data_IF_759134313274
#
_entry.id   IF_759134313274
#
_cell.length_a   1.000
_cell.length_b   1.000
_cell.length_c   1.000
_cell.angle_alpha   90.00
_cell.angle_beta   90.00
_cell.angle_gamma   90.00
#
_symmetry.space_group_name_H-M   'P 1'
#
loop_
_entity.id
_entity.type
_entity.pdbx_description
1 polymer ?
#
# COMPACT_ATOMS: atom_id res chain seq x y z
N UNK A 1 16.58 -3.76 9.74
CA UNK A 1 15.72 -4.61 9.91
C UNK A 1 15.76 -6.04 9.04
N UNK A 2 16.11 -7.64 9.51
CA UNK A 2 16.51 -8.14 8.47
C UNK A 2 15.42 -8.52 7.34
N UNK A 3 15.43 -8.60 6.46
CA UNK A 3 13.94 -8.91 5.38
C UNK A 3 13.56 -10.18 5.57
N UNK A 4 14.25 -10.65 6.19
CA UNK A 4 13.69 -12.07 6.08
C UNK A 4 12.78 -12.29 7.49
N UNK A 5 12.88 -11.55 8.66
CA UNK A 5 11.55 -11.24 9.75
C UNK A 5 10.83 -11.58 9.09
N UNK A 6 10.52 -10.71 8.17
CA UNK A 6 9.13 -9.98 7.37
C UNK A 6 8.26 -10.89 6.78
N UNK A 7 6.72 -11.31 7.54
CA UNK A 7 5.87 -12.60 6.82
C UNK A 7 6.02 -12.41 5.33
N UNK A 8 6.21 -14.05 4.96
CA UNK A 8 6.12 -14.25 3.59
C UNK A 8 7.60 -13.79 2.89
N UNK A 9 8.69 -13.22 3.63
CA UNK A 9 9.68 -13.23 2.57
C UNK A 9 10.66 -14.23 3.30
N UNK A 10 11.18 -14.91 1.76
CA UNK A 10 12.35 -15.75 2.09
C UNK A 10 13.74 -15.03 1.77
N UNK A 11 14.82 -15.74 1.69
CA UNK A 11 16.09 -15.15 1.25
C UNK A 11 16.30 -14.70 -0.27
N UNK A 12 15.90 -15.68 -1.05
CA UNK A 12 16.12 -14.92 -2.32
C UNK A 12 14.75 -13.63 -2.48
N UNK A 13 14.02 -13.45 -1.39
CA UNK A 13 13.55 -12.64 -1.82
C UNK A 13 13.66 -11.01 -0.93
N UNK A 14 14.78 -11.72 0.05
CA UNK A 14 15.12 -10.63 0.69
C UNK A 14 16.39 -9.71 0.06
N UNK A 15 17.24 -11.03 -1.13
CA UNK A 15 17.83 -10.23 -1.84
C UNK A 15 17.29 -9.63 -2.56
N UNK A 16 16.53 -10.00 -3.53
CA UNK A 16 15.59 -9.30 -4.30
C UNK A 16 15.63 -7.99 -4.04
N UNK A 17 15.06 -7.69 -2.83
CA UNK A 17 14.56 -6.37 -2.07
C UNK A 17 15.83 -5.82 -1.36
N UNK A 18 16.99 -5.68 -1.19
CA UNK A 18 18.46 -5.30 -0.72
C UNK A 18 19.26 -4.65 -2.32
N UNK A 19 18.51 -5.20 -3.43
CA UNK A 19 19.15 -4.44 -4.46
C UNK A 19 18.14 -3.41 -4.93
N UNK A 20 17.13 -2.58 -4.09
CA UNK A 20 16.22 -1.75 -4.24
C UNK A 20 17.37 -0.51 -3.63
N UNK A 21 17.25 1.05 -4.03
CA UNK A 21 17.77 2.28 -3.91
C UNK A 21 16.12 2.12 -2.11
N UNK A 22 17.11 2.52 -1.36
CA UNK A 22 16.10 2.95 0.36
C UNK A 22 15.24 2.05 0.67
N UNK A 23 15.17 0.38 0.48
CA UNK A 23 14.31 -0.58 0.82
C UNK A 23 13.70 -0.96 2.11
N UNK A 24 14.22 -0.38 3.10
CA UNK A 24 13.80 -0.35 4.40
C UNK A 24 12.54 0.85 4.28
N UNK A 25 12.93 2.01 3.84
CA UNK A 25 11.46 3.30 3.25
C UNK A 25 10.74 2.55 2.53
N UNK A 26 10.81 1.77 1.56
CA UNK A 26 9.14 1.50 0.75
C UNK A 26 9.00 0.49 1.46
N UNK A 27 9.71 -0.43 2.65
CA UNK A 27 8.90 -1.42 3.01
C UNK A 27 8.04 -0.57 4.36
N UNK A 28 8.61 0.17 4.84
CA UNK A 28 8.22 1.11 5.87
C UNK A 28 6.61 1.79 5.55
N UNK A 29 6.87 2.12 4.67
CA UNK A 29 5.90 3.27 3.46
C UNK A 29 4.54 2.37 3.41
N UNK A 30 5.08 0.62 2.80
CA UNK A 30 4.15 0.01 1.95
C UNK A 30 4.08 0.64 0.45
N UNK A 31 5.24 1.30 0.18
CA UNK A 31 4.78 1.58 -1.70
C UNK A 31 5.60 0.49 -2.13
N UNK A 32 4.11 0.22 -2.62
CA UNK A 32 3.85 -1.09 -3.50
C UNK A 32 5.07 -1.02 -4.92
N UNK A 33 4.92 -0.08 -5.35
CA UNK A 33 5.61 0.61 -6.57
C UNK A 33 7.05 0.39 -6.42
N UNK A 34 7.32 0.90 -5.42
CA UNK A 34 9.27 0.99 -5.02
C UNK A 34 9.77 -0.70 -4.87
N UNK A 35 8.82 -1.31 -4.38
CA UNK A 35 8.50 -2.45 -3.78
C UNK A 35 8.68 -3.64 -4.68
N UNK A 36 8.05 -3.51 -6.12
CA UNK A 36 7.70 -3.90 -7.37
C UNK A 36 8.64 -3.74 -8.60
N UNK A 37 9.73 -2.73 -7.96
CA UNK A 37 10.91 -2.47 -9.11
C UNK A 37 11.76 -3.90 -8.81
N UNK A 38 11.85 -4.07 -7.74
CA UNK A 38 13.11 -5.55 -7.33
C UNK A 38 12.53 -6.53 -8.49
N UNK A 39 13.96 -6.96 -8.79
CA UNK A 39 14.00 -8.30 -9.66
C UNK A 39 13.21 -9.24 -9.33
N UNK A 40 12.17 -9.56 -10.31
CA UNK A 40 11.32 -11.01 -10.28
C UNK A 40 10.41 -10.60 -9.41
N UNK A 41 10.06 -9.97 -8.52
CA UNK A 41 8.89 -9.18 -7.53
C UNK A 41 7.82 -8.96 -8.78
N UNK A 42 6.64 -9.43 -8.65
CA UNK A 42 5.60 -8.98 -9.38
C UNK A 42 4.90 -8.11 -8.76
N UNK A 43 3.94 -7.16 -8.67
CA UNK A 43 2.88 -5.97 -8.19
C UNK A 43 1.95 -6.70 -7.00
N UNK A 44 1.62 -8.14 -7.62
CA UNK A 44 0.63 -8.58 -6.59
C UNK A 44 2.12 -9.13 -5.71
N UNK A 45 3.12 -9.36 -5.38
CA UNK A 45 4.02 -10.28 -4.57
C UNK A 45 4.52 -8.99 -3.70
N UNK A 46 4.85 -7.66 -4.95
CA UNK A 46 5.19 -6.62 -4.10
C UNK A 46 3.98 -5.94 -2.49
N UNK A 47 2.53 -5.92 -3.31
CA UNK A 47 1.50 -6.06 -2.09
C UNK A 47 1.98 -7.10 -0.70
N UNK A 48 1.45 -8.36 -1.31
CA UNK A 48 1.85 -9.29 0.27
C UNK A 48 3.13 -8.54 0.89
N UNK A 49 4.03 -8.86 0.46
CA UNK A 49 5.58 -8.16 0.93
C UNK A 49 5.20 -6.72 1.94
N UNK A 50 4.11 -5.72 1.19
CA UNK A 50 4.02 -4.39 1.68
C UNK A 50 2.92 -5.26 2.90
N UNK A 51 2.04 -5.66 2.93
CA UNK A 51 0.98 -6.35 4.01
C UNK A 51 2.24 -6.88 5.18
N UNK A 52 2.70 -7.78 4.53
CA UNK A 52 4.07 -8.37 5.76
C UNK A 52 4.54 -7.56 6.39
N UNK A 53 5.23 -6.80 6.09
CA UNK A 53 6.16 -5.25 6.62
C UNK A 53 5.41 -4.48 7.44
N UNK A 54 4.01 -4.29 7.19
CA UNK A 54 3.07 -3.53 8.06
C UNK A 54 2.65 -3.78 9.29
N UNK A 55 2.59 -5.91 8.97
CA UNK A 55 2.28 -6.66 9.93
C UNK A 55 2.77 -7.03 11.18
N UNK A 56 4.24 -6.51 10.64
CA UNK A 56 5.90 -7.35 11.32
C UNK A 56 6.05 -5.66 12.28
N UNK A 57 5.73 -4.58 11.85
CA UNK A 57 5.69 -3.31 12.47
C UNK A 57 4.82 -3.17 13.70
N UNK A 58 3.28 -3.67 13.36
CA UNK A 58 2.46 -3.53 14.39
C UNK A 58 2.12 -4.75 15.28
N UNK A 59 3.51 -6.13 14.98
CA UNK A 59 3.18 -6.78 15.89
C UNK A 59 1.68 -7.69 15.47
N UNK A 60 1.36 -7.55 14.59
CA UNK A 60 0.25 -8.14 14.03
C UNK A 60 0.29 -9.37 13.55
N UNK A 61 -0.58 -10.39 14.77
CA UNK A 61 -0.44 -11.77 14.11
C UNK A 61 -1.09 -12.18 12.90
N UNK A 62 -1.87 -11.78 12.53
CA UNK A 62 -2.90 -12.04 11.36
C UNK A 62 -3.82 -12.79 11.45
N UNK A 63 -4.36 -13.98 10.59
CA UNK A 63 -5.26 -15.09 10.83
C UNK A 63 -6.97 -13.93 11.17
N UNK A 64 -7.55 -12.83 11.05
CA UNK A 64 -8.68 -12.61 11.60
C UNK A 64 -9.68 -13.06 10.59
N UNK A 65 -9.53 -12.73 9.25
CA UNK A 65 -9.49 -13.03 8.28
C UNK A 65 -9.75 -14.86 7.05
N UNK A 66 -9.79 -15.45 7.87
CA UNK A 66 -9.23 -16.92 7.53
C UNK A 66 -10.20 -17.90 6.71
N UNK A 67 -11.96 -17.41 7.09
CA UNK A 67 -12.87 -18.56 6.66
C UNK A 67 -12.87 -17.65 4.79
N UNK A 68 -13.03 -18.60 4.01
CA UNK A 68 -13.02 -18.07 2.65
C UNK A 68 -14.19 -17.19 2.38
N UNK A 69 -15.47 -16.72 3.28
CA UNK A 69 -16.32 -15.88 3.33
C UNK A 69 -15.93 -14.82 3.81
N UNK A 70 -14.63 -14.57 4.91
CA UNK A 70 -14.16 -13.52 5.43
C UNK A 70 -13.42 -12.87 4.43
N UNK A 71 -12.36 -13.72 3.35
CA UNK A 71 -11.40 -13.24 2.35
C UNK A 71 -12.67 -12.67 1.55
N UNK A 72 -13.43 -13.24 0.85
CA UNK A 72 -14.29 -12.90 -0.03
C UNK A 72 -15.24 -11.83 0.34
N UNK A 73 -15.50 -11.37 1.49
CA UNK A 73 -16.29 -9.95 1.95
C UNK A 73 -14.97 -8.55 2.17
N UNK A 74 -13.49 -9.34 2.12
CA UNK A 74 -12.23 -8.53 2.33
C UNK A 74 -12.17 -7.93 0.93
N UNK A 75 -12.04 -8.84 0.11
CA UNK A 75 -11.82 -8.66 -1.20
C UNK A 75 -13.14 -7.81 -1.93
N UNK A 76 -13.75 -8.29 -1.78
CA UNK A 76 -15.45 -7.45 -2.41
C UNK A 76 -14.96 -5.72 -1.76
N UNK A 77 -14.78 -5.89 -0.37
CA UNK A 77 -14.68 -4.42 0.25
C UNK A 77 -13.61 -3.49 -0.14
N UNK A 78 -12.31 -4.37 -0.58
CA UNK A 78 -11.44 -3.73 -0.96
C UNK A 78 -11.53 -2.92 -2.71
N UNK A 79 -12.17 -4.43 -2.98
CA UNK A 79 -11.93 -3.88 -4.46
C UNK A 79 -12.77 -2.58 -4.65
N UNK A 80 -14.35 -2.19 -3.96
CA UNK A 80 -15.29 -0.54 -3.85
C UNK A 80 -14.09 0.06 -3.67
N UNK A 81 -12.82 -0.08 -2.86
CA UNK A 81 -11.81 1.46 -3.03
C UNK A 81 -11.42 1.45 -3.53
N UNK A 82 -10.73 0.23 -4.20
CA UNK A 82 -9.53 0.48 -5.57
C UNK A 82 -10.40 1.20 -6.32
N UNK A 83 -11.43 0.80 -6.73
CA UNK A 83 -12.16 0.90 -7.90
C UNK A 83 -12.09 2.64 -7.93
N UNK A 84 -12.66 3.73 -6.91
CA UNK A 84 -12.38 4.80 -6.60
C UNK A 84 -11.28 5.65 -6.73
N UNK A 85 -10.18 4.55 -6.72
CA UNK A 85 -8.68 5.22 -6.89
C UNK A 85 -8.72 6.02 -8.39
N UNK A 86 -7.72 7.57 -8.54
CA UNK A 86 -7.89 7.87 -9.77
C UNK A 86 -6.61 7.34 -10.56
N UNK A 87 -5.30 6.83 -9.36
CA UNK A 87 -4.46 6.27 -10.20
C UNK A 87 -3.87 4.76 -9.31
N UNK A 88 -3.13 4.32 -10.42
CA UNK A 88 -2.67 3.48 -10.16
C UNK A 88 -2.21 2.73 -8.97
N UNK A 89 -1.16 3.79 -8.31
CA UNK A 89 -0.53 4.28 -7.50
C UNK A 89 -1.16 3.95 -6.38
N UNK A 90 -2.46 4.80 -6.29
CA UNK A 90 -3.11 5.11 -5.14
C UNK A 90 -4.13 4.10 -5.11
N UNK A 91 -4.47 3.21 -6.21
CA UNK A 91 -4.74 1.78 -6.35
C UNK A 91 -4.13 0.80 -5.69
N UNK A 92 -3.13 0.49 -6.02
CA UNK A 92 -1.83 -0.27 -5.14
C UNK A 92 -1.90 0.48 -3.76
N UNK A 93 -1.62 0.99 -2.92
CA UNK A 93 -1.62 1.91 -1.93
C UNK A 93 -2.98 0.86 -1.53
N UNK A 94 -4.31 1.21 -1.98
CA UNK A 94 -5.24 1.40 -0.93
C UNK A 94 -5.07 -0.51 -0.49
N UNK A 95 -4.63 -1.59 -1.63
CA UNK A 95 -4.21 -2.64 -1.82
C UNK A 95 -3.72 -3.27 -0.65
N UNK A 96 -2.87 -2.24 -0.04
CA UNK A 96 -2.06 -3.23 1.05
C UNK A 96 -2.87 -3.28 2.22
N UNK A 97 -4.22 -2.56 2.15
CA UNK A 97 -5.04 -2.44 3.73
C UNK A 97 -5.36 -3.89 3.45
N UNK A 98 -5.32 -4.59 4.79
CA UNK A 98 -5.58 -5.95 5.22
C UNK A 98 -6.67 -5.39 6.52
N UNK A 99 -7.41 -6.81 7.24
CA UNK A 99 -8.16 -6.95 7.94
C UNK A 99 -7.30 -7.09 9.46
N UNK A 100 -7.07 -6.52 10.55
CA UNK A 100 -6.01 -6.48 11.36
C UNK A 100 -7.38 -6.03 12.82
N UNK A 101 -7.08 -7.33 13.52
CA UNK A 101 -6.94 -7.50 15.03
C UNK A 101 -6.23 -6.39 15.92
N UNK A 102 -5.41 -5.44 15.76
CA UNK A 102 -4.37 -4.81 16.36
C UNK A 102 -5.10 -3.38 16.58
N UNK A 103 -5.11 -2.70 17.64
CA UNK A 103 -5.64 -1.34 17.97
C UNK A 103 -4.86 -0.28 17.09
N UNK A 104 -3.63 -0.32 17.38
CA UNK A 104 -2.40 0.39 17.02
C UNK A 104 -3.30 0.47 15.27
N UNK A 105 -3.11 -0.47 14.71
CA UNK A 105 -2.94 -0.47 13.07
C UNK A 105 -4.14 -0.06 13.01
N UNK A 106 -5.62 -0.36 13.25
CA UNK A 106 -6.82 -0.33 13.24
C UNK A 106 -6.42 1.36 13.44
N UNK A 107 -6.48 2.22 14.21
CA UNK A 107 -6.14 3.38 14.80
C UNK A 107 -5.32 3.80 13.77
N UNK A 108 -3.93 3.71 13.45
CA UNK A 108 -3.11 4.12 12.18
C UNK A 108 -4.01 4.82 10.92
N UNK A 109 -4.33 3.22 10.61
CA UNK A 109 -5.09 3.54 9.45
C UNK A 109 -6.69 4.36 9.23
N UNK A 110 -7.32 4.71 10.12
CA UNK A 110 -8.84 5.83 10.92
C UNK A 110 -7.83 7.21 10.38
N UNK A 111 -6.40 7.32 11.17
CA UNK A 111 -5.77 8.65 11.35
C UNK A 111 -5.60 9.40 10.03
N UNK A 112 -4.85 8.25 9.22
CA UNK A 112 -4.85 8.46 7.46
C UNK A 112 -5.48 8.78 6.82
N UNK A 113 -7.17 7.80 7.14
CA UNK A 113 -8.36 8.50 5.94
C UNK A 113 -8.75 9.47 6.83
N UNK A 114 -8.65 9.59 7.68
CA UNK A 114 -9.11 11.55 8.25
C UNK A 114 -8.84 12.31 7.43
N UNK A 115 -7.27 12.21 7.50
CA UNK A 115 -6.57 12.82 6.77
C UNK A 115 -6.58 13.63 5.54
N UNK A 116 -7.14 12.38 5.01
CA UNK A 116 -7.04 11.85 3.71
C UNK A 116 -8.26 12.99 3.17
N UNK A 117 -9.15 12.69 3.75
CA UNK A 117 -10.52 13.09 3.79
C UNK A 117 -10.71 14.90 3.58
N UNK A 118 -9.87 14.96 4.42
CA UNK A 118 -9.45 17.12 4.71
C UNK A 118 -8.44 17.49 4.07
N UNK A 119 -7.58 16.73 2.92
CA UNK A 119 -6.69 17.05 2.47
C UNK A 119 -7.34 18.27 1.20
N UNK A 120 -6.47 19.80 1.54
CA UNK A 120 -6.58 20.11 0.30
C UNK A 120 -5.25 20.32 0.30
N UNK A 121 -4.86 20.66 -1.41
CA UNK A 121 -3.55 20.58 -2.16
C UNK A 121 -2.62 21.86 -1.84
N UNK A 122 -1.70 21.76 -1.21
CA UNK A 122 -0.86 22.79 -1.09
C UNK A 122 -0.58 23.09 -2.42
N UNK A 123 -1.07 25.31 -2.07
CA UNK A 123 -1.33 26.16 -2.54
C UNK A 123 0.30 26.12 -3.87
N UNK A 124 1.48 26.03 -3.23
CA UNK A 124 2.63 25.80 -3.11
C UNK A 124 3.02 24.81 -4.72
N UNK A 125 2.41 23.93 -4.29
CA UNK A 125 2.61 22.22 -5.06
C UNK A 125 1.28 22.75 -6.50
N UNK A 126 0.49 23.72 -6.33
CA UNK A 126 -0.38 23.87 -7.12
C UNK A 126 0.29 24.84 -8.39
N UNK A 127 0.51 26.06 -7.34
CA UNK A 127 1.68 27.01 -8.65
C UNK A 127 2.66 26.29 -9.36
N UNK A 128 3.68 25.14 -8.50
CA UNK A 128 4.55 24.53 -9.22
C UNK A 128 4.45 23.88 -10.05
N UNK A 129 2.81 23.19 -9.99
CA UNK A 129 2.16 22.58 -11.07
C UNK A 129 1.87 23.02 -12.48
N UNK A 130 1.18 24.97 -12.49
CA UNK A 130 0.73 25.60 -13.48
C UNK A 130 1.67 25.54 -14.82
N UNK A 131 1.01 25.31 -15.39
CA UNK A 131 1.21 24.51 -17.26
C UNK A 131 1.89 23.48 -17.34
N UNK A 132 1.65 22.41 -16.27
CA UNK A 132 2.10 20.62 -16.66
C UNK A 132 0.53 20.35 -16.77
N UNK A 133 0.35 19.57 -17.98
CA UNK A 133 -0.79 18.96 -18.78
C UNK A 133 -0.63 17.53 -18.14
N UNK A 134 -1.65 16.70 -17.79
CA UNK A 134 -1.63 15.21 -17.78
C UNK A 134 -1.55 14.51 -19.49
N UNK A 135 -0.51 13.92 -19.16
CA UNK A 135 0.49 12.41 -20.38
C UNK A 135 -1.19 12.33 -20.74
N UNK A 136 -2.40 12.21 -20.03
CA UNK A 136 -3.38 11.20 -20.37
C UNK A 136 -4.71 12.19 -20.25
N UNK A 137 -5.30 11.85 -20.48
CA UNK A 137 -6.54 12.53 -20.03
C UNK A 137 -7.19 11.82 -18.48
N UNK A 138 -7.66 12.08 -17.68
CA UNK A 138 -8.02 11.74 -15.75
C UNK A 138 -9.18 10.82 -16.60
N UNK A 139 -9.75 9.23 -16.74
CA UNK A 139 -10.87 9.10 -16.89
C UNK A 139 -11.79 9.13 -16.02
N UNK A 140 -11.60 9.48 -14.80
CA UNK A 140 -13.00 9.69 -13.53
C UNK A 140 -12.42 10.85 -12.59
N UNK A 141 -12.31 12.33 -13.34
CA UNK A 141 -12.34 12.89 -12.09
C UNK A 141 -13.96 12.98 -12.11
N UNK A 142 -14.51 12.58 -10.93
CA UNK A 142 -15.98 13.08 -10.62
C UNK A 142 -15.97 14.55 -9.79
N UNK A 143 -16.21 15.61 -9.81
CA UNK A 143 -16.17 16.51 -9.30
C UNK A 143 -17.91 16.14 -8.30
#
# INVERSE_FOLDING_TARGET
MEFTSIPGVGEKTAEALAALESPETALRDGDVARIAAAPGISEGRAVVIARGAIRHRHDDPGGWAVTDRAKEIHDEALSLLRNRAVTDHARRRLATLYPSETPERIAEVRAWAARAMCRDPDPDVLAALEGVSPLEEPSDLRV
#
